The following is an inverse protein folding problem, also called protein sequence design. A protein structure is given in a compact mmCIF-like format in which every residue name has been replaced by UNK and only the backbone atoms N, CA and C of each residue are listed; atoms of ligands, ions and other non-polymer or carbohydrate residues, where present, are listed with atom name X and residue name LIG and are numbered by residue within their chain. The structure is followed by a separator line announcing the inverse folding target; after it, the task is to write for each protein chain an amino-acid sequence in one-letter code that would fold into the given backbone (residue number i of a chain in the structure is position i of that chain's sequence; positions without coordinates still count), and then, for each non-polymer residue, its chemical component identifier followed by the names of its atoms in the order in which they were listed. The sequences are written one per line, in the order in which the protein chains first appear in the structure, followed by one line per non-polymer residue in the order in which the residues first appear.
data_IF_576448999532
#
_entry.id   IF_576448999532
#
_cell.length_a   1.000
_cell.length_b   1.000
_cell.length_c   1.000
_cell.angle_alpha   90.00
_cell.angle_beta   90.00
_cell.angle_gamma   90.00
#
_symmetry.space_group_name_H-M   'P 1'
#
loop_
_entity.id
_entity.type
_entity.pdbx_description
1 polymer ?
#
# COMPACT_ATOMS: atom_id res chain seq x y z
N UNK A 1 4.03 -15.13 -26.59
CA UNK A 1 4.05 -15.02 -24.74
C UNK A 1 3.94 -16.66 -24.26
N UNK A 2 5.30 -17.19 -24.30
CA UNK A 2 5.52 -18.68 -24.16
C UNK A 2 6.11 -18.64 -22.63
N UNK A 3 6.42 -17.87 -22.04
CA UNK A 3 6.81 -18.04 -20.11
C UNK A 3 5.97 -17.53 -19.39
N UNK A 4 4.43 -17.19 -19.49
CA UNK A 4 3.22 -17.03 -18.73
C UNK A 4 2.17 -18.48 -18.48
N UNK A 5 2.37 -18.68 -17.98
CA UNK A 5 1.22 -19.80 -17.15
C UNK A 5 0.20 -19.41 -17.09
N UNK A 6 -1.04 -18.90 -17.04
CA UNK A 6 -2.21 -18.62 -16.64
C UNK A 6 -2.87 -19.84 -15.91
N UNK A 7 -2.96 -19.41 -14.92
CA UNK A 7 -3.80 -20.36 -13.47
C UNK A 7 -4.77 -20.27 -13.11
N UNK A 8 -5.81 -20.91 -14.18
CA UNK A 8 -7.31 -20.44 -13.61
C UNK A 8 -7.60 -21.34 -12.71
N UNK A 9 -6.94 -20.26 -11.27
CA UNK A 9 -7.62 -21.26 -9.98
C UNK A 9 -8.36 -19.86 -9.68
N UNK A 10 -10.12 -20.12 -9.21
CA UNK A 10 -11.25 -19.64 -8.59
C UNK A 10 -10.54 -18.77 -7.41
N UNK A 11 -10.06 -20.03 -6.38
CA UNK A 11 -9.70 -19.44 -5.02
C UNK A 11 -8.64 -18.50 -4.91
N UNK A 12 -7.70 -18.52 -5.89
CA UNK A 12 -6.23 -18.28 -5.78
C UNK A 12 -6.82 -16.61 -6.71
N UNK A 13 -7.48 -16.30 -7.19
CA UNK A 13 -7.92 -15.02 -7.73
C UNK A 13 -8.87 -14.41 -6.85
N UNK A 14 -9.25 -15.15 -5.85
CA UNK A 14 -10.29 -14.26 -4.75
C UNK A 14 -9.33 -13.84 -4.06
N UNK A 15 -8.53 -14.49 -3.61
CA UNK A 15 -7.20 -14.26 -2.39
C UNK A 15 -6.78 -12.82 -2.98
N UNK A 16 -5.93 -13.14 -4.48
CA UNK A 16 -5.13 -12.21 -4.88
C UNK A 16 -6.60 -10.76 -5.03
N UNK A 17 -7.84 -10.66 -5.22
CA UNK A 17 -8.41 -10.18 -6.12
C UNK A 17 -8.69 -9.13 -4.26
N UNK A 18 -9.14 -10.08 -3.32
CA UNK A 18 -9.18 -9.12 -1.81
C UNK A 18 -8.24 -8.45 -1.47
N UNK A 19 -7.06 -8.64 -1.68
CA UNK A 19 -5.86 -7.94 -1.44
C UNK A 19 -5.67 -6.38 -1.57
N UNK A 20 -5.58 -7.03 -3.14
CA UNK A 20 -5.51 -5.09 -3.83
C UNK A 20 -7.14 -4.06 -3.97
N UNK A 21 -8.02 -4.81 -3.38
CA UNK A 21 -9.25 -4.22 -3.02
C UNK A 21 -9.54 -3.37 -2.41
N UNK A 22 -8.62 -3.06 -1.62
CA UNK A 22 -8.53 -1.25 -1.02
C UNK A 22 -7.85 -0.43 -1.97
N UNK A 23 -6.63 -1.03 -2.40
CA UNK A 23 -5.94 -0.20 -3.20
C UNK A 23 -7.60 0.58 -4.72
N UNK A 24 -7.49 -0.57 -5.24
CA UNK A 24 -8.35 -0.44 -6.29
C UNK A 24 -9.76 0.68 -5.26
N UNK A 25 -10.06 0.48 -4.47
CA UNK A 25 -11.69 1.21 -4.09
C UNK A 25 -11.09 2.98 -3.61
N UNK A 26 -9.31 3.10 -3.54
CA UNK A 26 -9.40 4.05 -3.54
C UNK A 26 -8.68 4.71 -5.08
N UNK A 27 -8.31 4.33 -5.69
CA UNK A 27 -7.61 4.55 -7.24
C UNK A 27 -9.47 4.56 -7.78
N UNK A 28 -10.19 4.19 -7.60
CA UNK A 28 -11.30 4.11 -8.92
C UNK A 28 -11.70 5.26 -8.93
N UNK A 29 -11.70 6.26 -7.50
CA UNK A 29 -12.67 7.39 -7.36
C UNK A 29 -12.02 8.67 -8.18
N UNK A 30 -10.80 8.31 -8.95
CA UNK A 30 -9.29 9.25 -9.24
C UNK A 30 -9.83 9.25 -10.71
N UNK A 31 -9.31 10.35 -11.04
CA UNK A 31 -8.71 10.46 -12.66
C UNK A 31 -7.48 9.13 -12.87
N UNK A 32 -7.15 8.71 -12.54
CA UNK A 32 -5.49 8.13 -12.53
C UNK A 32 -4.40 8.65 -12.15
N UNK A 33 -3.45 7.94 -12.50
CA UNK A 33 -2.05 8.38 -12.36
C UNK A 33 -1.40 8.94 -13.51
N UNK A 34 -1.10 10.30 -13.45
CA UNK A 34 -0.39 10.68 -14.98
C UNK A 34 1.47 10.51 -14.71
N UNK A 35 2.31 9.73 -13.87
CA UNK A 35 3.03 9.69 -13.29
C UNK A 35 3.47 8.63 -12.88
N UNK A 36 4.21 7.65 -13.09
CA UNK A 36 4.46 6.04 -12.42
C UNK A 36 5.57 6.54 -10.86
N UNK A 37 6.16 7.57 -10.76
CA UNK A 37 6.62 7.87 -9.30
C UNK A 37 5.45 8.10 -8.32
N UNK A 38 4.45 9.09 -9.10
CA UNK A 38 2.97 9.93 -8.18
C UNK A 38 2.60 8.05 -7.70
N UNK A 39 2.43 7.56 -8.65
CA UNK A 39 1.41 6.22 -8.50
C UNK A 39 2.07 5.24 -7.75
N UNK A 40 3.60 5.17 -7.64
CA UNK A 40 4.35 4.21 -6.51
C UNK A 40 4.12 5.03 -5.15
N UNK A 41 4.11 6.29 -4.87
CA UNK A 41 4.17 7.26 -3.74
C UNK A 41 2.97 6.91 -3.39
N UNK A 42 1.94 7.03 -3.66
CA UNK A 42 0.33 6.92 -3.31
C UNK A 42 -0.62 5.68 -3.09
N UNK A 43 0.37 4.63 -3.96
CA UNK A 43 0.24 3.27 -3.79
C UNK A 43 0.49 2.98 -2.23
N UNK A 44 2.40 3.30 -2.16
CA UNK A 44 2.76 2.78 -0.68
C UNK A 44 2.16 3.74 0.04
N UNK A 45 1.76 4.99 0.79
CA UNK A 45 0.82 5.65 1.87
C UNK A 45 -0.33 4.95 1.83
N UNK A 46 -1.36 4.51 0.58
CA UNK A 46 -2.78 3.44 1.11
C UNK A 46 -1.95 2.02 1.83
N UNK A 47 -0.85 1.56 1.53
CA UNK A 47 -0.71 0.41 2.00
C UNK A 47 -0.41 0.54 3.63
N UNK A 48 0.78 1.89 3.87
CA UNK A 48 1.12 2.26 4.83
C UNK A 48 -0.17 2.79 5.94
N UNK A 49 -1.00 2.89 5.32
CA UNK A 49 -2.34 3.56 6.26
C UNK A 49 -3.11 2.30 6.40
N UNK A 50 -2.94 1.07 6.11
CA UNK A 50 -3.79 0.28 6.04
C UNK A 50 -3.18 -0.92 6.96
N UNK A 51 -1.67 -0.88 7.04
CA UNK A 51 -0.81 -1.98 7.81
C UNK A 51 -1.10 -0.88 9.07
N UNK A 52 -1.00 0.11 9.17
CA UNK A 52 -1.42 1.07 10.37
C UNK A 52 -2.51 0.68 11.16
N UNK A 53 -3.87 0.84 10.31
CA UNK A 53 -5.29 0.26 10.69
C UNK A 53 -5.23 -1.01 11.31
N UNK A 54 -4.41 -2.15 11.09
CA UNK A 54 -4.65 -3.54 11.18
C UNK A 54 -3.13 -3.83 12.37
N UNK A 55 -2.75 -2.39 13.08
CA UNK A 55 -2.07 -2.76 13.83
C UNK A 55 -0.71 -3.99 13.43
N UNK A 56 -0.39 -3.92 12.07
CA UNK A 56 0.95 -4.52 11.39
C UNK A 56 1.82 -3.40 11.08
N UNK A 57 2.18 -2.66 11.42
CA UNK A 57 3.06 -1.27 11.51
C UNK A 57 3.73 -1.72 12.30
N UNK A 58 4.87 -2.25 13.05
CA UNK A 58 5.62 -1.44 13.82
C UNK A 58 6.33 -0.19 14.23
N UNK A 59 5.81 0.41 15.37
CA UNK A 59 6.37 1.74 15.45
C UNK A 59 7.09 1.73 16.49
N UNK A 60 7.33 0.92 17.13
CA UNK A 60 8.48 0.53 18.12
C UNK A 60 10.01 0.40 17.37
N UNK A 61 10.01 -0.22 15.92
CA UNK A 61 11.06 -0.35 15.81
C UNK A 61 11.66 1.56 14.88
N UNK A 62 10.72 2.02 14.81
CA UNK A 62 11.19 3.39 14.84
C UNK A 62 11.38 3.98 15.56
N UNK A 63 11.19 3.71 16.73
CA UNK A 63 11.67 4.19 18.33
C UNK A 63 10.80 5.46 18.27
N UNK A 64 9.90 5.70 17.56
CA UNK A 64 8.58 6.46 17.84
C UNK A 64 7.63 6.12 18.55
N UNK A 65 8.29 5.94 20.21
CA UNK A 65 7.07 5.78 21.14
C UNK A 65 6.31 6.95 22.04
N UNK A 66 6.65 8.02 21.91
CA UNK A 66 6.44 9.40 21.90
C UNK A 66 6.41 10.70 21.22
N UNK A 67 7.07 10.54 20.08
CA UNK A 67 7.17 11.67 18.87
C UNK A 67 5.90 12.15 18.34
N UNK A 68 5.11 13.41 18.33
CA UNK A 68 4.18 14.04 17.68
C UNK A 68 4.00 13.11 16.25
N UNK A 69 2.81 12.61 16.10
CA UNK A 69 2.74 12.47 14.93
C UNK A 69 3.06 13.01 13.18
N UNK A 70 3.25 14.61 13.30
CA UNK A 70 3.94 14.98 12.37
C UNK A 70 5.52 14.43 11.99
N UNK A 71 6.01 13.84 13.17
CA UNK A 71 7.61 13.56 12.70
C UNK A 71 7.51 12.36 12.39
N UNK A 72 6.53 11.66 12.70
CA UNK A 72 6.64 10.14 11.94
C UNK A 72 6.11 10.27 10.65
N UNK A 73 5.37 11.15 10.43
CA UNK A 73 4.99 11.22 8.95
C UNK A 73 6.34 12.11 7.87
N UNK A 74 6.71 12.19 8.63
CA UNK A 74 8.35 13.22 7.88
C UNK A 74 8.78 11.96 7.47
N UNK A 75 9.27 11.09 8.51
CA UNK A 75 10.74 10.28 8.27
C UNK A 75 10.13 8.63 7.62
N UNK A 76 8.46 8.30 7.50
CA UNK A 76 8.61 7.19 7.04
C UNK A 76 8.34 7.75 5.33
N UNK A 77 7.99 9.18 4.92
CA UNK A 77 7.32 9.27 3.49
C UNK A 77 8.51 10.11 3.06
N UNK A 78 9.67 10.65 3.75
CA UNK A 78 10.92 11.04 3.10
C UNK A 78 12.41 10.48 3.27
N UNK A 79 12.25 9.22 3.89
CA UNK A 79 13.28 8.59 4.09
C UNK A 79 13.52 7.49 3.16
N UNK A 80 13.47 7.45 2.19
CA UNK A 80 13.24 5.93 1.20
C UNK A 80 13.90 6.38 0.15
#
# INVERSE_FOLDING_TARGET
PEDTKVRSSKYLNKLIEQDHRNIKSRTNVMLGFKRFRSAATTISGIELTHRIRKGQFDLSALRLKETAAPAVWNYVLFNR
#
